data_IF_675555286198
#
_entry.id   IF_675555286198
#
_cell.length_a   1.000
_cell.length_b   1.000
_cell.length_c   1.000
_cell.angle_alpha   90.00
_cell.angle_beta   90.00
_cell.angle_gamma   90.00
#
_symmetry.space_group_name_H-M   'P 1'
#
loop_
_entity.id
_entity.type
_entity.pdbx_description
1 polymer ?
#
# COMPACT_ATOMS: atom_id res chain seq x y z
N UNK A 1 -13.31 -42.09 0.86
CA UNK A 1 -12.21 -41.08 1.12
C UNK A 1 -12.83 -39.56 0.33
N UNK A 2 -13.72 -39.82 -0.03
CA UNK A 2 -14.30 -38.56 -0.77
C UNK A 2 -14.94 -37.87 -0.02
N UNK A 3 -15.71 -37.74 1.04
CA UNK A 3 -16.27 -36.86 1.51
C UNK A 3 -14.74 -36.43 3.04
N UNK A 4 -14.28 -37.13 3.29
CA UNK A 4 -13.25 -36.26 4.50
C UNK A 4 -12.42 -35.39 3.66
N UNK A 5 -11.69 -35.74 2.19
CA UNK A 5 -11.07 -34.59 1.96
C UNK A 5 -11.79 -33.44 1.37
N UNK A 6 -13.29 -33.52 1.41
CA UNK A 6 -14.33 -32.35 1.10
C UNK A 6 -14.65 -31.96 2.74
N UNK A 7 -13.89 -32.16 3.17
CA UNK A 7 -14.30 -31.59 4.83
C UNK A 7 -13.39 -30.69 5.36
N UNK A 8 -11.92 -31.40 5.10
CA UNK A 8 -10.64 -31.10 5.09
C UNK A 8 -10.19 -29.71 3.91
N UNK A 9 -10.90 -29.62 2.60
CA UNK A 9 -11.03 -28.81 2.14
C UNK A 9 -11.89 -27.61 2.24
N UNK A 10 -12.90 -27.39 2.90
CA UNK A 10 -13.94 -26.66 3.35
C UNK A 10 -13.43 -25.96 4.40
N UNK A 11 -12.63 -26.49 5.32
CA UNK A 11 -11.81 -26.32 6.86
C UNK A 11 -10.81 -25.74 6.47
N UNK A 12 -9.76 -26.05 5.99
CA UNK A 12 -8.90 -25.15 4.79
C UNK A 12 -9.18 -23.68 4.08
N UNK A 13 -10.34 -23.85 4.05
CA UNK A 13 -11.01 -22.55 2.95
C UNK A 13 -11.36 -21.22 3.79
N UNK A 14 -11.86 -22.13 4.85
CA UNK A 14 -12.47 -21.49 6.33
C UNK A 14 -11.05 -20.40 6.80
N UNK A 15 -10.29 -21.34 7.14
CA UNK A 15 -9.06 -20.73 7.91
C UNK A 15 -8.98 -19.78 7.11
N UNK A 16 -8.36 -20.09 5.90
CA UNK A 16 -7.81 -18.63 5.33
C UNK A 16 -8.52 -17.42 5.18
N UNK A 17 -9.61 -17.92 4.73
CA UNK A 17 -10.81 -16.42 4.86
C UNK A 17 -10.83 -15.87 6.15
N UNK A 18 -10.50 -16.09 7.24
CA UNK A 18 -10.48 -16.10 8.58
C UNK A 18 -8.99 -15.20 8.90
N UNK A 19 -8.31 -15.49 8.20
CA UNK A 19 -6.80 -14.85 8.13
C UNK A 19 -7.03 -13.89 7.42
N UNK A 20 -7.67 -13.69 6.09
CA UNK A 20 -7.55 -12.59 5.08
C UNK A 20 -8.50 -11.74 6.21
N UNK A 21 -9.71 -11.97 6.46
CA UNK A 21 -10.42 -10.80 7.13
C UNK A 21 -10.01 -10.36 8.42
N UNK A 22 -8.55 -10.57 8.51
CA UNK A 22 -7.88 -9.97 9.74
C UNK A 22 -6.88 -9.38 9.20
N UNK A 23 -6.63 -9.27 7.87
CA UNK A 23 -5.71 -8.95 7.30
C UNK A 23 -6.28 -7.06 7.24
N UNK A 24 -5.58 -6.41 8.33
CA UNK A 24 -5.78 -4.64 7.98
C UNK A 24 -5.05 -4.54 6.63
N UNK A 25 -5.61 -4.13 5.75
CA UNK A 25 -4.88 -3.23 4.26
C UNK A 25 -3.72 -2.04 5.31
N UNK A 26 -2.85 -2.46 5.30
CA UNK A 26 -1.91 -1.36 5.67
C UNK A 26 -1.80 -0.17 4.34
N UNK A 27 -2.77 1.15 4.70
CA UNK A 27 -2.78 1.60 3.72
C UNK A 27 -1.59 2.66 4.02
N UNK A 28 -0.15 2.27 3.14
CA UNK A 28 0.88 2.99 2.90
C UNK A 28 0.67 4.63 3.37
N UNK A 29 1.15 5.26 4.86
CA UNK A 29 1.07 6.33 5.70
C UNK A 29 1.63 7.23 4.25
N UNK A 30 0.68 8.57 4.32
CA UNK A 30 1.20 9.82 3.68
C UNK A 30 2.61 9.61 3.86
N UNK A 31 3.37 9.70 5.74
CA UNK A 31 4.81 9.33 5.26
C UNK A 31 5.74 8.44 4.56
N UNK A 32 5.14 7.15 4.46
CA UNK A 32 5.81 6.07 3.46
C UNK A 32 6.05 6.54 2.15
N UNK A 33 4.85 7.31 1.79
CA UNK A 33 4.98 7.62 0.32
C UNK A 33 6.05 8.72 0.04
N UNK A 34 6.42 9.76 0.66
CA UNK A 34 6.81 10.87 1.35
C UNK A 34 8.77 10.11 0.75
N UNK A 35 8.65 9.48 2.37
CA UNK A 35 10.16 9.09 2.24
C UNK A 35 10.40 8.00 0.98
N UNK A 36 9.69 7.18 0.75
CA UNK A 36 9.57 6.47 -0.69
C UNK A 36 9.78 7.48 -1.86
N UNK A 37 9.69 8.23 -2.07
CA UNK A 37 9.46 9.42 -3.08
C UNK A 37 10.79 10.43 -3.19
N UNK A 38 11.35 10.90 -1.72
CA UNK A 38 12.41 11.45 -1.63
C UNK A 38 13.51 11.01 -1.41
N UNK A 39 13.49 9.30 -1.55
CA UNK A 39 14.96 8.68 -1.64
C UNK A 39 15.11 8.36 -3.45
N UNK A 40 14.31 9.00 -4.41
CA UNK A 40 14.35 9.01 -5.64
C UNK A 40 14.41 10.08 -6.22
N UNK A 41 14.70 11.15 -5.30
CA UNK A 41 15.23 12.43 -5.66
C UNK A 41 16.80 13.03 -5.17
N UNK A 42 17.36 11.93 -4.53
CA UNK A 42 18.65 12.18 -4.43
C UNK A 42 19.73 12.40 -5.50
N UNK A 43 19.97 13.75 -5.63
CA UNK A 43 21.08 13.50 -6.76
C UNK A 43 21.57 15.25 -6.88
N UNK A 44 22.73 15.68 -7.76
CA UNK A 44 24.18 16.65 -7.44
C UNK A 44 23.29 17.79 -7.21
N UNK A 45 22.73 17.99 -7.84
CA UNK A 45 21.84 19.41 -8.38
C UNK A 45 20.97 19.88 -7.09
N UNK A 46 21.51 20.79 -6.39
CA UNK A 46 20.29 21.01 -5.54
C UNK A 46 19.18 21.51 -5.83
N UNK A 47 19.22 21.93 -7.14
CA UNK A 47 17.93 23.06 -7.57
C UNK A 47 17.06 22.11 -7.81
N UNK A 48 17.71 20.53 -8.98
CA UNK A 48 16.44 19.60 -8.96
C UNK A 48 16.05 18.84 -8.05
N UNK A 49 16.95 18.32 -7.06
CA UNK A 49 16.56 18.00 -5.45
C UNK A 49 15.44 18.26 -5.45
N UNK A 50 15.31 20.22 -4.95
CA UNK A 50 14.33 20.58 -4.12
C UNK A 50 13.21 20.66 -5.37
N UNK A 51 13.31 20.23 -6.48
CA UNK A 51 12.02 20.73 -7.38
C UNK A 51 11.25 19.02 -7.28
N UNK A 52 12.08 18.24 -6.79
CA UNK A 52 11.30 16.81 -7.01
C UNK A 52 10.59 16.62 -5.52
N UNK A 53 11.40 16.92 -4.27
CA UNK A 53 11.31 17.09 -2.91
C UNK A 53 9.62 17.83 -2.82
N UNK A 54 9.31 18.66 -4.04
CA UNK A 54 8.19 19.31 -4.19
C UNK A 54 6.99 18.76 -4.73
N UNK A 55 7.46 17.95 -5.87
CA UNK A 55 6.86 17.10 -6.33
C UNK A 55 5.92 15.75 -5.41
N UNK A 56 6.87 15.67 -4.54
CA UNK A 56 6.70 14.69 -3.43
C UNK A 56 5.20 14.83 -2.56
N UNK A 57 5.74 16.13 -2.46
CA UNK A 57 5.36 17.04 -1.51
C UNK A 57 3.61 17.20 -2.13
N UNK A 58 3.31 17.17 -3.52
CA UNK A 58 2.46 17.05 -4.41
C UNK A 58 1.20 15.94 -4.05
N UNK A 59 2.24 14.82 -4.50
CA UNK A 59 1.90 13.63 -4.89
C UNK A 59 1.49 12.84 -3.67
N UNK A 60 2.20 12.90 -2.09
CA UNK A 60 2.00 12.06 -1.19
C UNK A 60 1.10 13.05 -0.09
N UNK A 61 1.13 14.37 -0.25
CA UNK A 61 0.17 15.43 0.18
C UNK A 61 -1.31 14.92 0.48
N UNK A 62 -1.45 15.96 1.88
CA UNK A 62 -3.23 15.53 2.25
C UNK A 62 -4.19 16.16 0.55
N UNK A 63 -3.50 16.42 -0.11
CA UNK A 63 -4.40 16.93 -1.52
C UNK A 63 -4.18 15.67 -2.39
N UNK A 64 -3.24 14.87 -2.28
CA UNK A 64 -3.03 14.02 -3.17
C UNK A 64 -4.21 13.01 -2.62
N UNK A 65 -5.60 12.64 -2.25
CA UNK A 65 -6.55 12.10 -1.41
C UNK A 65 -7.52 11.78 -2.26
N UNK A 66 -7.77 12.88 -3.63
CA UNK A 66 -8.82 13.65 -3.80
C UNK A 66 -9.05 12.17 -5.28
N UNK A 67 -8.34 11.33 -5.79
CA UNK A 67 -7.84 10.18 -6.76
C UNK A 67 -8.63 8.97 -6.20
N UNK A 68 -8.66 8.53 -4.84
CA UNK A 68 -8.40 7.39 -4.69
C UNK A 68 -10.16 6.82 -3.90
N UNK A 69 -11.48 8.10 -4.23
CA UNK A 69 -12.72 7.55 -3.64
C UNK A 69 -13.79 7.78 -4.70
N UNK A 70 -12.95 7.15 -5.98
CA UNK A 70 -14.04 6.31 -6.54
C UNK A 70 -13.67 4.96 -7.57
N UNK A 71 -13.76 3.78 -6.65
CA UNK A 71 -13.75 2.53 -6.91
C UNK A 71 -14.55 1.90 -5.89
#
# INVERSE_FOLDING_TARGET
MKMKMKKIGVAIIMLLFVICSQMETVNSDASDCLDACSTACVQRDTRLMQRCDRKCQIKCGPDSKVEEDMS
#
